data_IF_458682910438
#
_entry.id   IF_458682910438
#
_cell.length_a   1.000
_cell.length_b   1.000
_cell.length_c   1.000
_cell.angle_alpha   90.00
_cell.angle_beta   90.00
_cell.angle_gamma   90.00
#
_symmetry.space_group_name_H-M   'P 1'
#
loop_
_entity.id
_entity.type
_entity.pdbx_description
1 polymer ?
#
# COMPACT_ATOMS: atom_id res chain seq x y z
N UNK A 1 -71.27 51.52 -10.23
CA UNK A 1 -70.14 51.64 -9.58
C UNK A 1 -69.42 50.13 -9.82
N UNK A 2 -68.84 49.80 -10.99
CA UNK A 2 -68.57 48.22 -11.03
C UNK A 2 -67.26 48.10 -11.41
N UNK A 3 -66.58 47.37 -10.23
CA UNK A 3 -64.83 47.05 -10.56
C UNK A 3 -64.61 45.94 -10.86
N UNK A 4 -63.52 46.21 -12.22
CA UNK A 4 -62.77 45.06 -12.82
C UNK A 4 -61.98 44.54 -12.24
N UNK A 5 -61.61 43.14 -11.79
CA UNK A 5 -60.77 42.73 -11.23
C UNK A 5 -59.62 41.88 -12.57
N UNK A 6 -58.71 42.77 -12.58
CA UNK A 6 -57.54 42.04 -13.30
C UNK A 6 -56.92 40.86 -12.87
N UNK A 7 -56.64 39.75 -13.67
CA UNK A 7 -56.69 38.47 -13.40
C UNK A 7 -54.46 38.41 -13.73
N UNK A 8 -53.48 38.49 -13.08
CA UNK A 8 -52.31 38.08 -13.45
C UNK A 8 -51.70 36.98 -13.70
N UNK A 9 -52.01 36.45 -14.99
CA UNK A 9 -51.29 35.29 -15.63
C UNK A 9 -49.74 35.35 -14.89
N UNK A 10 -49.60 34.35 -13.68
CA UNK A 10 -47.74 34.48 -13.98
C UNK A 10 -47.36 33.48 -14.62
N UNK A 11 -46.27 33.90 -15.29
CA UNK A 11 -45.55 32.67 -15.94
C UNK A 11 -44.74 32.03 -15.43
N UNK A 12 -44.97 31.19 -14.97
CA UNK A 12 -44.05 30.17 -14.43
C UNK A 12 -42.32 29.72 -14.87
N UNK A 13 -41.71 30.42 -14.71
CA UNK A 13 -39.79 30.03 -14.95
C UNK A 13 -39.25 28.90 -14.39
N UNK A 14 -39.95 27.96 -14.76
CA UNK A 14 -38.79 26.35 -14.76
C UNK A 14 -37.31 26.59 -15.00
N UNK A 15 -36.90 26.83 -13.75
CA UNK A 15 -35.75 27.34 -13.58
C UNK A 15 -35.04 25.66 -13.28
N UNK A 16 -34.50 25.03 -14.70
CA UNK A 16 -34.05 23.63 -14.31
C UNK A 16 -32.60 23.80 -13.83
N UNK A 17 -32.60 24.00 -12.44
CA UNK A 17 -31.13 23.87 -11.44
C UNK A 17 -30.48 22.84 -11.73
N UNK A 18 -29.72 22.78 -12.92
CA UNK A 18 -28.74 21.78 -13.63
C UNK A 18 -27.92 21.30 -11.83
N UNK A 19 -28.03 20.95 -11.28
CA UNK A 19 -27.07 19.80 -9.72
C UNK A 19 -26.06 19.85 -10.58
N UNK A 20 -25.30 20.45 -10.48
CA UNK A 20 -23.72 19.93 -10.60
C UNK A 20 -23.23 18.94 -9.39
N UNK A 21 -23.83 18.24 -9.83
CA UNK A 21 -23.00 16.94 -9.16
C UNK A 21 -21.17 17.09 -8.84
N UNK A 22 -21.05 17.56 -7.55
CA UNK A 22 -19.61 17.67 -7.56
C UNK A 22 -19.04 16.13 -7.53
N UNK A 23 -17.53 16.58 -8.63
CA UNK A 23 -16.78 15.79 -9.00
C UNK A 23 -15.81 15.06 -7.67
N UNK A 24 -16.40 15.18 -6.39
CA UNK A 24 -15.70 15.03 -4.87
C UNK A 24 -16.60 13.44 -4.60
N UNK A 25 -17.73 12.87 -5.27
CA UNK A 25 -18.42 11.97 -5.05
C UNK A 25 -17.97 10.69 -5.86
N UNK A 26 -17.33 10.67 -6.94
CA UNK A 26 -16.18 9.79 -7.64
C UNK A 26 -15.43 9.29 -7.32
N UNK A 27 -15.11 9.23 -5.70
CA UNK A 27 -14.10 8.44 -5.38
C UNK A 27 -14.51 7.05 -4.10
N UNK A 28 -15.77 7.17 -4.40
CA UNK A 28 -16.35 5.63 -3.81
C UNK A 28 -16.14 5.06 -5.09
N UNK A 29 -15.22 4.03 -4.91
CA UNK A 29 -14.69 2.91 -5.38
C UNK A 29 -15.72 1.78 -5.76
N UNK A 30 -16.04 1.46 -6.77
CA UNK A 30 -16.99 0.31 -7.17
C UNK A 30 -16.61 -0.76 -5.90
N UNK A 31 -18.22 -1.02 -5.28
CA UNK A 31 -17.97 -1.59 -4.31
C UNK A 31 -18.49 -2.80 -3.93
N UNK A 32 -18.60 -4.47 -3.48
CA UNK A 32 -19.41 -5.54 -3.74
C UNK A 32 -19.48 -5.18 -2.28
N UNK A 33 -21.36 -5.28 -1.97
CA UNK A 33 -21.41 -4.83 -0.50
C UNK A 33 -22.29 -6.56 -0.15
N UNK A 34 -21.55 -6.86 1.03
CA UNK A 34 -22.03 -8.37 1.03
C UNK A 34 -22.49 -8.39 2.81
N UNK A 35 -23.20 -9.59 3.56
CA UNK A 35 -23.16 -9.84 4.66
C UNK A 35 -21.46 -10.01 5.31
N UNK A 36 -21.82 -9.75 6.68
CA UNK A 36 -20.21 -10.08 7.73
C UNK A 36 -19.85 -11.58 7.39
N UNK A 37 -20.89 -12.22 7.55
CA UNK A 37 -20.79 -14.21 7.13
C UNK A 37 -19.79 -14.34 5.31
N UNK A 38 -20.73 -13.82 4.78
CA UNK A 38 -19.63 -13.87 3.18
C UNK A 38 -19.20 -13.12 2.56
N UNK A 39 -18.34 -12.02 3.84
CA UNK A 39 -17.15 -10.91 3.77
C UNK A 39 -16.32 -12.20 4.34
N UNK A 40 -16.50 -12.44 5.47
CA UNK A 40 -15.53 -13.69 6.20
C UNK A 40 -15.00 -15.12 5.35
N UNK A 41 -15.92 -15.27 4.46
CA UNK A 41 -16.06 -16.26 3.61
C UNK A 41 -14.44 -15.98 2.42
N UNK A 42 -15.08 -14.56 1.88
CA UNK A 42 -14.09 -13.68 0.67
C UNK A 42 -13.02 -13.93 1.58
N UNK A 43 -12.70 -13.27 2.66
CA UNK A 43 -11.00 -13.15 3.74
C UNK A 43 -10.60 -14.48 3.69
N UNK A 44 -11.09 -15.70 3.81
CA UNK A 44 -10.66 -16.56 4.30
C UNK A 44 -9.94 -17.39 2.83
N UNK A 45 -10.61 -17.50 1.88
CA UNK A 45 -10.53 -17.83 0.31
C UNK A 45 -9.72 -16.86 -0.08
N UNK A 46 -8.87 -15.30 0.50
CA UNK A 46 -8.73 -14.48 -0.32
C UNK A 46 -6.98 -14.96 -0.81
N UNK A 47 -6.83 -14.72 -2.15
CA UNK A 47 -5.35 -14.77 -2.66
C UNK A 47 -4.38 -14.05 -1.39
N UNK A 48 -3.24 -14.56 -0.93
CA UNK A 48 -2.72 -13.60 0.37
C UNK A 48 -1.57 -12.98 -0.75
N UNK A 49 -0.61 -14.30 -1.37
CA UNK A 49 0.25 -14.63 -2.08
C UNK A 49 0.44 -15.17 -3.67
N UNK A 50 0.92 -14.90 -4.63
CA UNK A 50 0.73 -14.77 -5.74
C UNK A 50 2.04 -15.06 -6.17
N UNK A 51 2.27 -15.97 -7.29
CA UNK A 51 4.16 -16.39 -7.66
C UNK A 51 4.37 -14.96 -8.47
N UNK A 52 5.37 -14.23 -8.21
CA UNK A 52 5.55 -13.33 -8.61
C UNK A 52 6.25 -13.66 -10.58
N UNK A 53 6.78 -14.59 -10.63
CA UNK A 53 7.21 -15.03 -11.96
C UNK A 53 8.75 -14.55 -11.60
N UNK A 54 9.38 -14.98 -12.72
CA UNK A 54 10.90 -14.15 -12.28
C UNK A 54 11.20 -12.93 -12.68
N UNK A 55 11.69 -12.11 -11.90
CA UNK A 55 11.90 -10.52 -12.51
C UNK A 55 13.16 -10.36 -12.73
N UNK A 56 13.48 -9.41 -13.24
CA UNK A 56 14.95 -8.72 -13.38
C UNK A 56 15.32 -7.55 -12.45
N UNK A 57 16.74 -6.69 -12.23
CA UNK A 57 16.63 -5.70 -11.68
C UNK A 57 15.84 -4.68 -11.86
N UNK A 58 15.70 -4.54 -13.69
CA UNK A 58 15.03 -3.50 -14.11
C UNK A 58 13.77 -4.00 -13.98
N UNK A 59 13.31 -5.08 -14.11
CA UNK A 59 11.56 -5.05 -13.71
C UNK A 59 11.45 -4.67 -12.41
N UNK A 60 12.38 -4.50 -11.29
CA UNK A 60 12.09 -3.90 -9.91
C UNK A 60 12.00 -2.37 -9.75
N UNK A 61 13.12 -2.25 -11.04
CA UNK A 61 13.26 -1.00 -10.22
C UNK A 61 12.42 0.41 -10.60
N UNK A 62 11.67 -0.05 -12.35
CA UNK A 62 10.19 -0.06 -12.61
C UNK A 62 9.36 -0.22 -11.91
N UNK A 63 8.83 -1.15 -11.49
CA UNK A 63 7.68 -1.93 -10.88
C UNK A 63 6.68 -2.59 -11.60
N UNK A 64 5.41 -2.74 -11.10
CA UNK A 64 4.49 -3.21 -11.74
C UNK A 64 3.97 -2.39 -12.97
N UNK A 65 4.02 -3.04 -14.23
CA UNK A 65 4.05 -2.92 -15.68
C UNK A 65 1.98 -2.14 -15.54
N UNK A 66 2.13 -1.36 -16.06
CA UNK A 66 0.37 -0.61 -16.69
C UNK A 66 0.22 0.11 -14.97
N UNK A 67 0.83 -0.14 -13.73
CA UNK A 67 0.68 0.57 -12.60
C UNK A 67 0.15 2.52 -12.33
N UNK A 68 1.31 2.73 -13.47
CA UNK A 68 1.67 3.97 -13.64
C UNK A 68 1.38 4.79 -15.22
N UNK A 69 1.19 5.99 -15.26
CA UNK A 69 0.86 6.49 -16.78
C UNK A 69 2.81 6.60 -17.20
N UNK A 70 3.37 6.77 -15.94
CA UNK A 70 4.78 6.91 -16.30
C UNK A 70 5.93 5.97 -16.26
N UNK A 71 7.15 5.95 -16.98
CA UNK A 71 8.04 5.03 -16.68
C UNK A 71 8.77 5.60 -15.50
N UNK A 72 9.66 4.73 -14.69
CA UNK A 72 10.87 4.83 -13.63
C UNK A 72 11.61 6.52 -14.21
N UNK A 73 11.83 5.81 -15.94
CA UNK A 73 13.09 7.19 -16.42
C UNK A 73 12.44 8.75 -16.25
N UNK A 74 10.76 8.39 -16.93
CA UNK A 74 10.16 9.46 -17.00
C UNK A 74 9.95 10.68 -15.60
N UNK A 75 9.49 9.52 -14.79
CA UNK A 75 9.30 10.15 -13.58
C UNK A 75 10.21 10.45 -12.78
N UNK A 76 11.69 10.41 -13.23
CA UNK A 76 12.82 10.75 -12.30
C UNK A 76 13.98 11.49 -13.15
N UNK A 77 13.05 11.96 -14.42
CA UNK A 77 14.23 12.89 -15.07
C UNK A 77 14.45 14.23 -14.35
N UNK A 78 15.38 15.26 -14.83
CA UNK A 78 15.79 15.91 -14.05
C UNK A 78 14.87 17.44 -14.60
N UNK A 79 14.14 16.98 -15.45
CA UNK A 79 13.16 18.18 -15.51
C UNK A 79 11.53 18.14 -14.50
N UNK A 80 11.37 16.71 -14.47
CA UNK A 80 10.74 15.82 -13.20
C UNK A 80 9.10 15.81 -14.66
N UNK A 81 7.89 15.75 -13.57
CA UNK A 81 6.63 15.54 -14.51
C UNK A 81 6.22 17.00 -14.19
N UNK A 82 5.55 17.62 -14.92
CA UNK A 82 5.00 19.26 -15.08
C UNK A 82 3.53 18.98 -14.83
N UNK A 83 2.93 20.01 -13.65
CA UNK A 83 1.31 19.66 -12.95
C UNK A 83 1.24 21.09 -12.63
N UNK A 84 0.19 20.94 -12.56
CA UNK A 84 -0.29 22.63 -11.79
C UNK A 84 -1.36 21.94 -10.67
N UNK A 85 -0.82 22.47 -9.83
CA UNK A 85 -1.45 22.83 -8.15
C UNK A 85 -3.01 22.62 -8.26
N UNK A 86 -3.57 21.30 -8.16
CA UNK A 86 -5.39 20.96 -7.55
C UNK A 86 -5.59 21.38 -6.36
N UNK A 87 -6.63 22.11 -5.89
CA UNK A 87 -7.13 22.20 -4.98
C UNK A 87 -7.87 20.97 -4.39
N UNK A 88 -7.60 20.10 -3.65
CA UNK A 88 -8.54 19.02 -3.25
C UNK A 88 -9.50 19.77 -2.76
N UNK A 89 -10.76 19.51 -3.15
CA UNK A 89 -12.20 19.53 -2.66
C UNK A 89 -12.53 19.61 -1.43
N UNK A 90 -11.84 18.77 -0.88
CA UNK A 90 -11.42 17.81 0.64
C UNK A 90 -10.80 17.69 1.18
N UNK A 91 -9.94 17.81 2.49
CA UNK A 91 -8.92 17.54 3.26
C UNK A 91 -8.48 16.17 2.97
N UNK A 92 -7.17 16.29 2.43
CA UNK A 92 -6.62 14.93 2.24
C UNK A 92 -5.96 14.21 3.60
N UNK A 93 -7.30 13.27 3.55
CA UNK A 93 -7.01 12.46 5.31
C UNK A 93 -5.58 11.75 5.32
N UNK A 94 -5.03 11.91 6.78
CA UNK A 94 -3.70 11.45 7.34
C UNK A 94 -3.05 12.54 7.87
N UNK A 95 -1.83 12.07 8.15
CA UNK A 95 -0.70 12.89 8.86
C UNK A 95 0.28 13.51 7.89
N UNK A 96 0.93 12.57 6.83
CA UNK A 96 1.52 12.89 5.68
C UNK A 96 1.40 13.89 5.12
N UNK A 97 2.52 14.69 4.39
CA UNK A 97 2.48 15.83 3.67
C UNK A 97 2.19 15.27 2.37
N UNK A 98 0.74 15.48 2.04
CA UNK A 98 0.44 15.28 0.59
C UNK A 98 -0.91 16.26 -0.41
N UNK A 99 -0.29 16.17 -1.67
CA UNK A 99 -1.18 17.09 -2.19
C UNK A 99 -1.91 16.46 -3.74
N UNK A 100 -2.63 17.32 -4.73
CA UNK A 100 -3.18 16.88 -5.40
C UNK A 100 -2.37 18.35 -6.27
N UNK A 101 -2.01 17.39 -7.76
CA UNK A 101 -1.45 18.30 -9.00
C UNK A 101 -1.80 17.43 -10.09
N UNK A 102 -2.49 18.23 -11.28
CA UNK A 102 -2.87 18.05 -12.71
C UNK A 102 -2.32 18.29 -13.54
N UNK A 103 -1.34 17.11 -14.54
CA UNK A 103 -0.95 17.52 -15.47
C UNK A 103 -1.65 17.77 -16.76
N UNK A 104 -1.12 18.12 -17.52
CA UNK A 104 -1.94 18.58 -19.20
C UNK A 104 -2.47 17.75 -20.09
N UNK A 105 -2.24 16.64 -19.52
CA UNK A 105 -3.07 15.81 -20.50
C UNK A 105 -4.51 15.29 -19.52
N UNK A 106 -4.92 16.27 -18.59
CA UNK A 106 -5.73 15.92 -17.54
C UNK A 106 -5.62 14.62 -16.21
N UNK A 107 -4.78 14.33 -16.03
CA UNK A 107 -4.72 12.99 -15.02
C UNK A 107 -3.99 13.92 -13.65
N UNK A 108 -4.95 13.43 -12.55
CA UNK A 108 -4.48 14.19 -11.38
C UNK A 108 -3.99 12.95 -10.66
N UNK A 109 -2.61 13.52 -10.15
CA UNK A 109 -1.48 12.82 -9.89
C UNK A 109 -2.30 13.09 -8.01
N UNK A 110 -2.02 12.09 -7.25
CA UNK A 110 -1.96 12.12 -5.56
C UNK A 110 -1.00 12.00 -5.22
N UNK A 111 -0.15 12.86 -4.74
CA UNK A 111 1.45 13.20 -4.22
C UNK A 111 1.97 12.82 -3.07
N UNK A 112 2.18 12.09 -2.43
CA UNK A 112 3.14 12.29 -0.75
C UNK A 112 4.17 12.88 -1.42
N UNK A 113 5.00 13.80 -0.94
CA UNK A 113 6.24 14.28 -0.90
C UNK A 113 7.19 14.87 -0.21
N UNK A 114 8.58 14.55 -0.28
CA UNK A 114 9.35 14.94 0.49
C UNK A 114 9.62 16.52 0.98
N UNK A 115 9.61 16.99 2.04
CA UNK A 115 9.85 17.91 2.97
C UNK A 115 10.94 17.89 3.83
N UNK A 116 12.72 18.38 3.27
CA UNK A 116 13.84 18.56 3.55
C UNK A 116 14.03 19.57 4.78
N UNK A 117 12.96 20.52 5.01
CA UNK A 117 12.30 21.35 5.87
C UNK A 117 11.75 21.00 6.94
N UNK A 118 10.91 19.85 7.02
CA UNK A 118 10.21 19.44 7.75
C UNK A 118 11.01 18.95 8.94
N UNK A 119 11.24 18.56 10.05
CA UNK A 119 11.50 18.38 11.55
C UNK A 119 11.80 16.75 10.84
N UNK A 120 11.20 15.98 10.41
CA UNK A 120 11.05 14.48 9.95
C UNK A 120 11.19 13.90 9.22
N UNK A 121 11.57 15.13 8.17
CA UNK A 121 10.69 15.21 6.36
C UNK A 121 9.72 14.09 6.55
N UNK A 122 9.11 14.03 5.17
CA UNK A 122 7.96 13.20 4.87
C UNK A 122 8.61 11.62 4.17
N UNK A 123 9.34 10.86 5.28
CA UNK A 123 10.00 9.60 5.09
C UNK A 123 8.90 8.62 3.89
N UNK A 124 7.76 8.88 4.52
CA UNK A 124 6.52 7.75 3.99
C UNK A 124 7.04 7.50 2.23
N UNK A 125 7.75 8.35 1.26
CA UNK A 125 8.07 8.93 0.71
C UNK A 125 8.84 7.65 0.33
N UNK A 126 9.81 7.40 0.62
CA UNK A 126 10.73 6.49 0.35
C UNK A 126 10.38 5.09 0.82
N UNK A 127 9.88 5.31 2.14
CA UNK A 127 9.31 3.81 3.06
C UNK A 127 8.33 3.06 1.84
N UNK A 128 7.12 3.61 1.18
CA UNK A 128 6.18 3.13 0.57
C UNK A 128 6.55 2.57 -0.58
N UNK A 129 7.95 3.42 -1.66
CA UNK A 129 8.18 2.75 -2.60
C UNK A 129 9.09 1.62 -2.41
N UNK A 130 10.11 1.34 -1.32
CA UNK A 130 10.76 0.07 -1.26
C UNK A 130 9.89 -0.89 -0.94
N UNK A 131 9.16 -0.48 0.36
CA UNK A 131 8.26 -1.49 0.99
C UNK A 131 6.92 -2.41 -0.19
N UNK A 132 6.57 -1.60 -1.29
CA UNK A 132 5.75 -2.26 -1.71
C UNK A 132 6.39 -2.22 -3.21
N UNK A 133 7.82 -2.31 -3.54
CA UNK A 133 8.64 -2.92 -4.64
C UNK A 133 9.05 -4.55 -3.80
N UNK A 134 9.26 -4.43 -2.46
CA UNK A 134 9.94 -5.85 -1.83
C UNK A 134 8.35 -7.16 -1.56
N UNK A 135 7.77 -6.21 -1.50
CA UNK A 135 6.21 -7.07 -1.21
C UNK A 135 5.61 -7.49 -2.60
N UNK A 136 5.75 -6.70 -3.83
CA UNK A 136 5.36 -7.22 -5.12
C UNK A 136 6.56 -8.28 -5.12
N UNK A 137 7.98 -8.11 -5.42
CA UNK A 137 8.74 -8.85 -5.43
C UNK A 137 8.62 -10.33 -5.30
N UNK A 138 8.03 -10.22 -3.82
CA UNK A 138 7.60 -11.63 -3.15
C UNK A 138 6.68 -12.10 -3.17
N UNK A 139 5.86 -11.65 -4.43
CA UNK A 139 4.40 -12.26 -4.22
C UNK A 139 3.13 -11.79 -3.43
N UNK A 140 3.21 -10.64 -2.93
CA UNK A 140 2.81 -10.39 -1.69
C UNK A 140 2.04 -8.85 -2.18
N UNK A 141 0.74 -8.92 -2.10
CA UNK A 141 -0.11 -7.45 -2.34
C UNK A 141 0.16 -6.12 -1.59
N UNK A 142 0.85 -5.32 -2.00
CA UNK A 142 0.63 -3.98 -1.80
C UNK A 142 0.07 -2.51 -2.60
N UNK A 143 0.03 -1.24 -2.50
CA UNK A 143 -0.97 -0.91 -3.45
C UNK A 143 0.77 -0.34 -4.23
N UNK A 144 0.66 -0.11 -5.50
CA UNK A 144 1.97 0.14 -6.10
C UNK A 144 2.31 1.70 -5.82
N UNK A 145 3.79 2.06 -5.73
CA UNK A 145 4.02 3.52 -5.32
C UNK A 145 5.47 3.88 -6.34
N UNK A 146 5.44 4.80 -7.41
CA UNK A 146 6.23 5.37 -8.65
C UNK A 146 6.95 6.38 -7.72
N UNK A 147 8.83 6.33 -7.08
CA UNK A 147 9.23 7.40 -6.93
C UNK A 147 8.58 8.58 -7.87
N UNK A 148 8.56 9.70 -8.13
CA UNK A 148 8.39 10.75 -8.92
C UNK A 148 9.09 12.19 -8.44
N UNK A 149 9.35 12.74 -9.27
CA UNK A 149 10.16 14.09 -9.41
C UNK A 149 9.19 14.63 -10.15
N UNK A 150 8.55 16.40 -9.51
CA UNK A 150 7.57 16.88 -10.04
C UNK A 150 7.64 18.66 -10.28
N UNK A 151 7.36 18.78 -11.28
CA UNK A 151 7.41 20.51 -11.17
C UNK A 151 6.21 20.88 -11.26
N UNK A 152 5.70 21.50 -9.80
CA UNK A 152 4.17 22.07 -9.73
C UNK A 152 4.25 23.53 -9.54
N UNK A 153 3.21 23.76 -10.77
CA UNK A 153 3.22 25.46 -11.11
C UNK A 153 1.80 25.71 -10.20
N UNK A 154 2.01 26.86 -9.62
CA UNK A 154 0.77 27.45 -8.89
C UNK A 154 0.54 26.85 -7.46
N UNK A 155 1.93 26.36 -7.09
CA UNK A 155 1.96 25.52 -5.77
C UNK A 155 2.13 26.22 -4.78
N UNK A 156 1.42 26.04 -3.67
CA UNK A 156 1.45 27.15 -2.24
C UNK A 156 2.66 26.49 -1.74
N UNK A 157 3.51 27.70 -0.72
CA UNK A 157 4.15 27.32 0.07
C UNK A 157 4.18 26.23 1.01
N UNK A 158 2.92 25.62 1.61
CA UNK A 158 2.56 23.98 2.06
C UNK A 158 1.56 23.74 1.14
N UNK A 159 2.16 22.80 0.25
CA UNK A 159 0.50 22.54 -0.99
C UNK A 159 -0.03 21.25 0.46
N UNK A 160 0.28 20.71 1.24
CA UNK A 160 -0.76 20.19 1.93
C UNK A 160 -1.32 20.80 2.65
N UNK A 161 -1.74 21.88 3.18
CA UNK A 161 -2.46 22.75 3.80
C UNK A 161 -2.99 24.31 2.81
N UNK A 162 -2.85 24.07 1.67
CA UNK A 162 -3.09 25.25 0.55
C UNK A 162 -2.48 26.53 0.67
N UNK A 163 -1.75 26.53 2.03
CA UNK A 163 -1.44 27.73 2.41
C UNK A 163 0.09 28.18 1.99
N UNK A 164 0.46 30.03 1.98
CA UNK A 164 1.29 30.69 1.79
C UNK A 164 0.87 31.04 0.22
N UNK A 165 2.34 32.20 0.14
CA UNK A 165 2.50 32.64 -1.53
C UNK A 165 2.48 31.41 -2.68
N UNK A 166 1.81 31.19 -3.66
CA UNK A 166 2.27 30.34 -4.77
C UNK A 166 2.67 30.89 -5.75
N UNK A 167 4.20 29.60 -6.10
CA UNK A 167 5.05 29.82 -7.38
C UNK A 167 5.30 28.52 -7.64
N UNK A 168 5.88 28.27 -9.07
CA UNK A 168 6.58 26.92 -9.33
C UNK A 168 7.67 26.41 -8.57
N UNK A 169 7.14 25.19 -8.02
CA UNK A 169 8.17 24.40 -7.07
C UNK A 169 8.91 22.95 -7.59
N UNK A 170 9.72 22.83 -7.01
CA UNK A 170 9.67 21.48 -7.44
C UNK A 170 9.83 20.12 -5.82
N UNK A 171 9.27 19.07 -6.19
CA UNK A 171 8.92 17.93 -5.38
C UNK A 171 10.28 17.03 -5.97
N UNK A 172 10.53 15.92 -4.53
CA UNK A 172 10.44 14.62 -4.15
C UNK A 172 9.30 14.11 -3.91
N UNK A 173 8.87 13.33 -4.39
CA UNK A 173 7.37 12.88 -4.16
C UNK A 173 7.34 11.30 -4.83
N UNK A 174 6.16 10.83 -4.16
CA UNK A 174 6.02 9.62 -4.99
C UNK A 174 4.22 9.49 -4.96
N UNK A 175 4.02 8.70 -6.28
CA UNK A 175 2.90 8.52 -6.91
C UNK A 175 2.41 7.42 -6.46
N UNK A 176 1.33 6.81 -5.67
CA UNK A 176 0.34 5.76 -5.34
C UNK A 176 -0.79 5.46 -6.32
N UNK A 177 -0.47 4.26 -6.78
CA UNK A 177 -1.31 3.76 -7.56
C UNK A 177 -3.13 3.85 -7.23
N UNK A 178 -3.94 3.84 -7.98
CA UNK A 178 -5.38 3.69 -7.83
C UNK A 178 -5.40 2.18 -6.95
N UNK A 179 -6.16 2.51 -5.90
CA UNK A 179 -6.60 1.26 -5.42
C UNK A 179 -7.12 0.28 -5.99
N UNK A 180 -6.98 -0.93 -5.70
CA UNK A 180 -7.43 -2.45 -6.64
C UNK A 180 -9.16 -2.24 -6.53
N UNK A 181 -9.61 -2.30 -7.58
CA UNK A 181 -11.63 -2.21 -7.17
C UNK A 181 -12.04 -3.20 -8.10
N UNK A 182 -13.31 -3.74 -8.02
CA UNK A 182 -13.98 -3.67 -6.47
C UNK A 182 -13.89 -3.89 -5.44
N UNK A 183 -14.35 -3.33 -4.26
CA UNK A 183 -13.73 -3.57 -3.05
C UNK A 183 -14.81 -4.21 -2.44
N UNK A 184 -14.48 -5.15 -1.28
CA UNK A 184 -15.82 -6.25 -0.71
C UNK A 184 -16.13 -5.53 0.65
N UNK A 185 -17.18 -5.15 1.04
CA UNK A 185 -17.17 -4.65 2.04
C UNK A 185 -18.50 -5.28 2.71
N UNK A 186 -18.58 -4.88 3.97
CA UNK A 186 -19.77 -6.02 5.30
C UNK A 186 -20.87 -4.47 5.01
N UNK A 187 -22.31 -5.03 4.55
CA UNK A 187 -23.04 -3.84 4.53
C UNK A 187 -23.13 -2.77 5.90
N UNK A 188 -23.59 -1.90 5.66
CA UNK A 188 -23.57 -1.06 6.20
C UNK A 188 -22.60 -0.24 7.08
N UNK A 189 -21.75 -0.79 6.56
CA UNK A 189 -19.90 -0.16 6.76
C UNK A 189 -19.47 0.51 5.84
N UNK A 190 -18.83 1.59 5.72
CA UNK A 190 -18.09 2.88 4.60
C UNK A 190 -17.03 2.31 5.08
N UNK A 191 -15.65 1.93 4.15
CA UNK A 191 -14.28 1.69 4.34
C UNK A 191 -13.35 1.08 5.53
N UNK A 192 -14.73 -0.56 5.40
CA UNK A 192 -13.91 -1.45 6.38
C UNK A 192 -12.53 -2.07 5.30
N UNK A 193 -11.54 -2.42 5.93
CA UNK A 193 -10.32 -2.78 4.98
C UNK A 193 -10.23 -4.28 6.45
N UNK A 194 -9.81 -4.96 5.99
CA UNK A 194 -9.31 -6.17 7.09
C UNK A 194 -7.95 -5.88 7.82
N UNK A 195 -8.59 -6.48 8.94
CA UNK A 195 -7.64 -6.70 9.87
C UNK A 195 -6.61 -7.62 10.40
N UNK A 196 -5.31 -7.97 10.49
CA UNK A 196 -4.81 -9.31 10.80
C UNK A 196 -5.14 -10.16 11.52
N UNK A 197 -6.05 -9.73 12.46
CA UNK A 197 -6.91 -10.55 13.71
C UNK A 197 -8.27 -11.57 12.50
N UNK A 198 -8.83 -10.08 11.55
CA UNK A 198 -9.91 -10.87 10.87
C UNK A 198 -9.46 -11.74 9.34
N UNK A 199 -8.13 -11.72 9.42
CA UNK A 199 -8.00 -12.85 8.41
C UNK A 199 -6.90 -13.85 9.06
N UNK A 200 -6.45 -13.71 10.35
CA UNK A 200 -6.26 -15.12 11.20
C UNK A 200 -7.83 -15.70 11.84
N UNK A 201 -8.51 -14.58 11.91
CA UNK A 201 -9.54 -15.73 12.38
C UNK A 201 -10.31 -16.35 10.98
N UNK A 202 -10.73 -15.88 9.84
CA UNK A 202 -10.92 -16.07 8.93
C UNK A 202 -10.27 -17.63 8.16
N UNK A 203 -9.24 -17.24 8.04
CA UNK A 203 -8.27 -18.51 7.95
C UNK A 203 -8.67 -20.12 9.11
N UNK A 204 -8.93 -19.95 10.16
CA UNK A 204 -9.07 -20.49 10.78
C UNK A 204 -10.58 -21.14 11.19
N UNK A 205 -11.63 -20.74 10.23
CA UNK A 205 -12.45 -21.46 10.14
C UNK A 205 -12.98 -22.31 9.12
N UNK A 206 -11.87 -22.31 8.11
CA UNK A 206 -11.59 -22.89 6.76
C UNK A 206 -11.65 -24.26 7.41
N UNK A 207 -12.20 -25.52 6.92
CA UNK A 207 -12.10 -26.82 7.09
C UNK A 207 -10.56 -27.40 6.84
N UNK A 208 -10.20 -27.85 8.57
CA UNK A 208 -8.69 -28.72 8.30
C UNK A 208 -8.25 -29.22 7.00
N UNK A 209 -7.22 -28.77 6.33
CA UNK A 209 -6.77 -29.69 5.29
C UNK A 209 -6.00 -28.82 4.39
N UNK A 210 -5.61 -29.34 3.05
CA UNK A 210 -4.30 -28.27 2.67
C UNK A 210 -4.89 -27.00 2.60
N UNK A 211 -6.13 -26.33 1.63
CA UNK A 211 -6.46 -24.98 2.19
C UNK A 211 -5.93 -24.02 2.98
N UNK A 212 -6.49 -25.22 4.38
CA UNK A 212 -6.18 -24.16 5.38
C UNK A 212 -4.80 -23.73 5.65
N UNK A 213 -4.05 -25.10 5.60
CA UNK A 213 -2.33 -25.13 5.96
C UNK A 213 -1.59 -24.37 4.71
N UNK A 214 -2.44 -23.86 3.66
CA UNK A 214 -1.46 -23.14 2.98
C UNK A 214 -2.05 -21.56 3.29
N UNK A 215 -3.18 -21.53 3.28
CA UNK A 215 -4.11 -20.19 3.67
C UNK A 215 -3.05 -19.44 5.26
N UNK A 216 -2.64 -20.50 5.88
CA UNK A 216 -2.11 -20.19 7.73
C UNK A 216 -0.33 -19.82 7.02
N UNK A 217 0.11 -20.62 6.04
CA UNK A 217 1.42 -20.42 5.73
C UNK A 217 1.66 -18.91 4.77
N UNK A 218 0.69 -18.85 3.85
CA UNK A 218 1.25 -17.45 3.26
C UNK A 218 0.78 -16.14 4.49
N UNK A 219 -0.16 -16.05 5.80
CA UNK A 219 -0.62 -15.79 6.13
C UNK A 219 0.59 -15.41 7.64
N UNK A 220 1.50 -16.66 7.74
CA UNK A 220 2.41 -16.79 8.67
C UNK A 220 3.80 -16.04 7.67
N UNK A 221 4.05 -15.71 6.48
CA UNK A 221 4.96 -15.28 6.13
C UNK A 221 4.60 -13.90 5.93
N UNK A 222 3.25 -13.60 5.31
CA UNK A 222 2.90 -11.77 5.40
C UNK A 222 3.52 -11.16 6.61
N UNK A 223 3.14 -12.03 7.53
CA UNK A 223 3.15 -11.36 9.03
C UNK A 223 4.64 -11.49 9.45
N UNK A 224 5.50 -12.20 8.77
CA UNK A 224 6.67 -12.16 9.01
C UNK A 224 7.69 -11.10 8.22
N UNK A 225 7.15 -11.60 7.17
CA UNK A 225 7.66 -10.21 6.15
C UNK A 225 7.15 -8.65 6.84
N UNK A 226 5.97 -8.72 7.43
CA UNK A 226 5.90 -7.02 8.09
C UNK A 226 6.90 -6.83 9.41
N UNK A 227 7.04 -7.93 10.21
CA UNK A 227 8.47 -8.01 10.88
C UNK A 227 9.73 -7.78 10.71
N UNK A 228 10.02 -8.58 9.51
CA UNK A 228 11.16 -8.07 8.63
C UNK A 228 11.51 -6.59 8.14
N UNK A 229 10.70 -6.09 7.53
CA UNK A 229 10.40 -4.69 7.78
C UNK A 229 9.87 -3.65 8.38
N UNK A 230 9.73 -4.34 9.76
CA UNK A 230 9.35 -3.67 10.85
C UNK A 230 7.69 -2.72 10.40
N UNK A 231 6.87 -3.04 9.82
CA UNK A 231 5.35 -2.51 8.95
C UNK A 231 4.16 -2.57 10.88
N UNK A 232 4.91 -1.95 11.49
CA UNK A 232 3.72 -1.82 12.75
C UNK A 232 2.80 -1.06 12.68
N UNK A 233 2.35 -0.20 11.47
CA UNK A 233 1.44 0.80 11.50
C UNK A 233 0.02 -0.08 10.69
N UNK A 234 -0.40 -1.26 11.48
CA UNK A 234 -1.05 -2.52 10.51
C UNK A 234 -3.40 -2.04 10.99
N UNK A 235 -3.40 -0.93 10.77
CA UNK A 235 -4.66 -0.58 11.12
C UNK A 235 -5.56 -0.98 10.40
N UNK A 236 -7.00 -1.31 10.62
CA UNK A 236 -7.59 -1.65 9.38
C UNK A 236 -8.21 -0.75 7.92
N UNK A 237 -8.24 0.63 8.00
CA UNK A 237 -8.29 1.40 7.23
C UNK A 237 -7.04 1.42 6.15
N UNK A 238 -5.70 1.03 6.59
CA UNK A 238 -4.44 0.86 5.48
C UNK A 238 -4.47 -0.74 4.90
N UNK A 239 -5.70 -1.68 5.08
CA UNK A 239 -5.77 -3.03 4.09
C UNK A 239 -6.99 -2.91 3.15
N UNK A 240 -7.19 -3.74 2.33
CA UNK A 240 -8.68 -3.79 1.48
C UNK A 240 -8.11 -5.40 1.07
N UNK A 241 -9.83 -5.49 1.06
CA UNK A 241 -9.99 -6.59 0.32
C UNK A 241 -10.96 -6.32 -0.74
N UNK A 242 -10.46 -7.37 -1.83
CA UNK A 242 -10.80 -6.88 -3.22
C UNK A 242 -11.14 -7.86 -4.03
N UNK A 243 -11.56 -7.85 -5.09
CA UNK A 243 -12.37 -8.99 -6.40
C UNK A 243 -10.89 -8.79 -7.29
N UNK A 244 -10.38 -9.60 -7.39
CA UNK A 244 -9.29 -9.73 -8.27
C UNK A 244 -9.20 -9.95 -9.83
N UNK A 245 -10.37 -10.71 -9.79
CA UNK A 245 -10.57 -11.22 -11.20
C UNK A 245 -12.62 -10.32 -11.03
N UNK A 246 -13.08 -9.74 -11.89
CA UNK A 246 -13.79 -8.85 -12.47
C UNK A 246 -14.38 -9.45 -13.98
N UNK A 247 -15.64 -10.00 -13.59
CA UNK A 247 -15.97 -10.34 -15.16
C UNK A 247 -16.42 -9.13 -15.54
N UNK A 248 -16.17 -8.46 -16.65
CA UNK A 248 -17.06 -7.48 -17.23
C UNK A 248 -18.64 -8.09 -18.31
N UNK A 249 -19.40 -8.03 -17.30
CA UNK A 249 -20.58 -8.52 -17.86
C UNK A 249 -20.76 -8.18 -19.43
N UNK A 250 -20.48 -7.00 -20.10
CA UNK A 250 -20.66 -6.14 -20.96
C UNK A 250 -20.34 -7.07 -22.22
N UNK A 251 -18.62 -7.46 -21.74
CA UNK A 251 -18.62 -8.46 -22.81
C UNK A 251 -17.83 -9.97 -23.15
N UNK A 252 -18.13 -10.46 -22.27
CA UNK A 252 -18.47 -11.75 -22.15
C UNK A 252 -17.04 -12.16 -22.46
N UNK A 253 -15.98 -11.69 -22.59
CA UNK A 253 -14.53 -11.93 -22.06
C UNK A 253 -13.85 -11.80 -20.64
N UNK A 254 -13.79 -13.14 -20.18
CA UNK A 254 -12.33 -12.70 -19.17
C UNK A 254 -11.22 -12.03 -19.43
N UNK A 255 -10.97 -10.90 -18.69
CA UNK A 255 -9.55 -10.42 -18.75
C UNK A 255 -9.01 -10.83 -18.19
N UNK A 256 -8.35 -11.89 -17.92
CA UNK A 256 -7.36 -12.22 -17.04
C UNK A 256 -6.43 -11.69 -17.32
N UNK A 257 -5.70 -10.92 -16.75
CA UNK A 257 -4.34 -10.12 -17.27
C UNK A 257 -3.32 -11.34 -15.97
N UNK A 258 -2.66 -11.69 -17.07
CA UNK A 258 -1.75 -12.97 -16.59
C UNK A 258 -1.87 -14.01 -15.17
N UNK A 259 -3.02 -14.16 -15.08
CA UNK A 259 -3.34 -14.87 -13.49
C UNK A 259 -3.07 -16.61 -13.94
N UNK A 260 -2.34 -17.52 -14.00
CA UNK A 260 -2.26 -18.64 -13.70
C UNK A 260 -3.39 -18.80 -12.84
N UNK A 261 -4.89 -19.45 -12.84
CA UNK A 261 -5.09 -19.61 -11.77
C UNK A 261 -5.43 -21.25 -11.55
N UNK A 262 -5.35 -21.53 -10.55
CA UNK A 262 -5.31 -22.74 -10.52
C UNK A 262 -6.19 -23.38 -10.39
N UNK A 263 -6.91 -25.19 -11.01
CA UNK A 263 -8.04 -25.59 -10.96
C UNK A 263 -9.18 -25.35 -10.36
N UNK A 264 -9.93 -23.95 -10.17
CA UNK A 264 -11.06 -23.89 -8.92
C UNK A 264 -12.05 -24.72 -8.91
N UNK A 265 -11.53 -25.71 -7.36
CA UNK A 265 -13.16 -26.47 -7.35
C UNK A 265 -14.20 -25.74 -7.27
N UNK A 266 -15.08 -25.58 -7.46
CA UNK A 266 -16.07 -25.28 -7.35
C UNK A 266 -17.22 -25.66 -6.40
N UNK A 267 -16.54 -25.14 -4.95
CA UNK A 267 -17.64 -25.17 -4.06
C UNK A 267 -18.80 -24.08 -3.91
N UNK A 268 -20.10 -24.47 -4.29
CA UNK A 268 -21.06 -23.32 -4.44
C UNK A 268 -20.94 -22.81 -3.13
N UNK A 269 -20.54 -21.28 -3.95
CA UNK A 269 -20.54 -20.40 -2.84
C UNK A 269 -22.14 -19.39 -3.15
N UNK A 270 -22.38 -19.20 -1.51
CA UNK A 270 -23.53 -18.67 -1.58
C UNK A 270 -23.12 -16.87 -2.01
N UNK A 271 -24.02 -16.51 -3.03
CA UNK A 271 -23.41 -15.01 -3.75
C UNK A 271 -22.97 -14.74 -4.73
N UNK A 272 -21.99 -16.03 -5.73
CA UNK A 272 -20.83 -16.36 -6.21
C UNK A 272 -20.95 -15.96 -7.67
N UNK A 273 -21.92 -14.86 -7.95
CA UNK A 273 -21.68 -14.15 -8.83
C UNK A 273 -21.06 -12.45 -8.89
N UNK A 274 -20.69 -12.07 -7.88
CA UNK A 274 -20.16 -11.22 -7.54
C UNK A 274 -19.17 -10.88 -7.75
N UNK A 275 -17.96 -11.54 -7.20
CA UNK A 275 -16.81 -11.61 -7.21
C UNK A 275 -16.08 -13.21 -6.88
N UNK A 276 -16.11 -13.39 -8.29
CA UNK A 276 -15.31 -15.52 -7.83
C UNK A 276 -13.72 -15.19 -7.50
N UNK A 277 -12.96 -14.46 -7.75
CA UNK A 277 -11.81 -14.48 -6.96
C UNK A 277 -11.25 -13.08 -5.95
N UNK A 278 -11.49 -13.43 -4.63
CA UNK A 278 -10.94 -12.16 -4.00
C UNK A 278 -9.62 -12.20 -3.84
N UNK A 279 -8.54 -10.78 -2.94
CA UNK A 279 -7.24 -10.85 -3.17
C UNK A 279 -7.22 -9.88 -1.84
N UNK A 280 -6.29 -9.77 -1.35
CA UNK A 280 -6.07 -8.58 -0.10
C UNK A 280 -4.70 -8.08 -0.30
N UNK A 281 -4.70 -7.05 0.27
CA UNK A 281 -3.61 -5.92 -0.12
C UNK A 281 -3.87 -4.60 0.91
N UNK A 282 -2.27 -4.41 0.76
CA UNK A 282 -2.09 -3.69 2.47
C UNK A 282 -1.99 -2.30 1.23
N UNK A 283 -2.51 -0.94 1.37
CA UNK A 283 -2.81 -0.10 0.91
C UNK A 283 -1.42 1.13 1.54
N UNK A 284 -1.26 1.23 2.68
CA UNK A 284 -0.09 2.06 3.35
C UNK A 284 0.95 1.19 4.23
N UNK A 285 1.87 1.05 3.27
CA UNK A 285 3.06 0.57 3.63
C UNK A 285 4.51 1.36 3.93
N UNK A 286 3.56 2.92 4.20
CA UNK A 286 5.06 4.03 4.31
C UNK A 286 5.49 4.25 5.39
N UNK A 287 5.33 3.33 7.12
CA UNK A 287 6.11 3.40 8.10
C UNK A 287 6.53 2.34 8.49
N UNK A 288 7.80 2.38 7.14
CA UNK A 288 8.53 0.52 7.35
C UNK A 288 9.87 0.96 7.33
N UNK A 289 10.74 -0.18 7.83
CA UNK A 289 12.20 0.13 7.38
C UNK A 289 13.06 1.10 8.48
N UNK A 290 12.27 0.94 9.60
CA UNK A 290 13.13 1.65 11.16
C UNK A 290 12.40 1.09 12.50
N UNK A 291 12.21 1.89 13.08
CA UNK A 291 11.78 1.61 14.86
C UNK A 291 10.31 1.40 14.56
N UNK A 292 9.23 0.30 15.22
CA UNK A 292 8.19 0.29 15.13
C UNK A 292 7.65 0.72 16.69
N UNK A 293 6.34 1.38 17.12
CA UNK A 293 5.90 1.11 18.19
C UNK A 293 5.79 2.42 18.62
N UNK A 294 5.62 2.51 19.58
CA UNK A 294 4.98 3.62 21.09
C UNK A 294 6.11 4.48 21.07
N UNK A 295 7.64 4.18 21.29
CA UNK A 295 8.53 4.94 21.74
C UNK A 295 9.42 5.18 20.20
N UNK A 296 9.27 5.32 19.37
CA UNK A 296 9.70 5.34 17.37
C UNK A 296 9.03 6.96 17.61
N UNK A 297 10.01 7.86 17.38
CA UNK A 297 9.82 8.98 17.02
C UNK A 297 9.50 8.68 15.27
N UNK A 298 8.57 9.93 14.98
CA UNK A 298 8.23 9.72 13.39
C UNK A 298 9.68 9.73 12.33
N UNK A 299 10.82 10.14 12.79
CA UNK A 299 11.58 9.99 12.33
C UNK A 299 12.49 8.53 12.31
N UNK A 300 12.32 7.91 13.28
CA UNK A 300 12.67 6.57 13.67
C UNK A 300 11.73 5.35 13.48
N UNK A 301 10.49 5.32 12.69
CA UNK A 301 9.61 4.52 12.68
C UNK A 301 9.77 4.39 10.93
N UNK A 302 10.42 5.33 10.20
CA UNK A 302 10.06 5.04 8.97
C UNK A 302 11.27 5.38 8.37
N UNK A 303 12.10 4.40 7.27
CA UNK A 303 13.05 4.41 6.47
C UNK A 303 14.36 5.16 7.08
N UNK A 304 14.50 4.52 8.53
CA UNK A 304 15.52 4.90 8.94
C UNK A 304 16.44 3.71 9.57
N UNK A 305 17.90 3.70 8.75
CA UNK A 305 18.81 2.50 8.69
C UNK A 305 18.73 1.97 10.27
N UNK A 306 19.75 2.81 11.02
CA UNK A 306 20.12 2.43 12.23
C UNK A 306 18.90 1.69 12.87
N UNK A 307 17.64 2.38 13.14
CA UNK A 307 16.64 1.82 13.90
C UNK A 307 16.14 0.47 13.21
N UNK A 308 16.24 0.45 11.32
CA UNK A 308 16.48 -0.74 11.37
C UNK A 308 17.06 -2.08 11.80
N UNK A 309 18.16 -1.81 11.64
CA UNK A 309 19.32 -2.66 12.07
C UNK A 309 19.55 -3.25 13.25
N UNK A 310 19.26 -2.15 14.30
CA UNK A 310 18.88 -2.47 15.67
C UNK A 310 17.71 -3.58 16.15
N UNK A 311 16.94 -3.44 15.16
CA UNK A 311 16.06 -3.77 15.15
C UNK A 311 15.97 -5.79 14.92
N UNK A 312 15.85 -6.53 15.87
CA UNK A 312 16.02 -7.98 15.20
C UNK A 312 14.63 -8.49 14.56
N UNK A 313 14.73 -9.75 14.08
CA UNK A 313 13.63 -10.15 13.09
C UNK A 313 12.87 -11.13 14.29
N UNK A 314 13.80 -11.74 15.28
CA UNK A 314 12.79 -12.62 16.68
C UNK A 314 13.10 -12.01 17.53
N UNK A 315 12.19 -11.96 19.09
CA UNK A 315 12.67 -11.60 20.32
C UNK A 315 13.60 -12.86 19.95
N UNK A 316 14.04 -12.33 21.64
CA UNK A 316 14.69 -13.42 22.37
C UNK A 316 14.07 -14.06 23.35
N UNK A 317 14.02 -15.79 22.94
CA UNK A 317 12.58 -16.17 23.15
C UNK A 317 13.20 -17.67 24.14
N UNK A 318 12.87 -18.30 25.03
CA UNK A 318 13.52 -19.88 25.80
C UNK A 318 12.47 -20.85 24.43
N UNK A 319 13.51 -21.52 24.17
CA UNK A 319 12.74 -22.50 23.69
C UNK A 319 12.26 -22.23 21.81
N UNK A 320 11.90 -23.53 21.19
CA UNK A 320 11.64 -23.28 19.83
C UNK A 320 10.15 -22.05 19.23
N UNK A 321 9.68 -21.69 19.96
CA UNK A 321 8.50 -20.43 19.80
C UNK A 321 9.33 -19.45 19.02
N UNK A 322 8.81 -18.71 17.79
CA UNK A 322 9.13 -17.49 16.74
C UNK A 322 8.64 -16.80 17.19
N UNK A 323 9.03 -15.33 18.35
CA UNK A 323 7.85 -14.19 18.07
C UNK A 323 9.00 -13.13 17.35
N UNK A 324 8.17 -12.62 16.42
CA UNK A 324 9.22 -11.44 15.91
C UNK A 324 8.55 -10.05 17.05
N UNK A 325 10.12 -9.52 16.61
CA UNK A 325 10.07 -8.36 16.94
C UNK A 325 9.51 -6.82 16.68
N UNK A 326 7.95 -7.16 16.60
CA UNK A 326 7.26 -6.12 16.34
C UNK A 326 6.96 -5.29 17.50
N UNK A 327 6.44 -4.18 17.44
CA UNK A 327 5.69 -3.35 17.94
C UNK A 327 4.88 -2.60 16.87
N UNK A 328 3.80 -2.96 17.14
CA UNK A 328 2.27 -2.03 16.24
C UNK A 328 1.94 -1.18 17.34
N UNK A 329 1.85 0.00 16.47
CA UNK A 329 1.05 1.38 17.10
C UNK A 329 -0.10 1.21 17.90
N UNK A 330 -0.81 1.72 19.18
CA UNK A 330 -1.65 1.39 19.54
C UNK A 330 -2.95 2.04 18.93
N UNK A 331 -3.32 2.41 18.16
CA UNK A 331 -4.52 2.51 17.04
C UNK A 331 -4.58 0.87 16.51
N UNK A 332 -3.49 0.13 16.11
CA UNK A 332 -2.96 -1.15 15.70
C UNK A 332 -3.42 -2.38 16.43
N UNK A 333 -3.08 -2.19 17.69
CA UNK A 333 -3.65 -3.47 18.45
C UNK A 333 -4.81 -3.96 18.48
N UNK A 334 -5.79 -3.06 18.27
CA UNK A 334 -7.02 -3.66 17.84
C UNK A 334 -7.21 -4.70 16.56
N UNK A 335 -6.25 -4.25 15.66
CA UNK A 335 -6.14 -5.21 14.43
C UNK A 335 -5.76 -6.11 14.38
N UNK A 336 -4.70 -5.90 14.97
CA UNK A 336 -3.00 -6.98 14.86
C UNK A 336 -2.53 -7.29 16.84
N UNK A 337 -1.63 -7.82 16.46
CA UNK A 337 -0.24 -7.95 17.62
C UNK A 337 0.78 -7.39 17.51
N UNK A 338 1.15 -7.15 18.85
CA UNK A 338 2.77 -7.19 19.22
C UNK A 338 3.84 -8.45 18.93
N UNK A 339 4.60 -8.60 18.17
CA UNK A 339 5.31 -9.62 18.78
C UNK A 339 4.82 -10.97 18.19
N UNK A 340 4.52 -11.08 17.10
CA UNK A 340 3.41 -11.93 16.58
C UNK A 340 4.13 -13.22 16.36
N UNK A 341 3.47 -14.35 16.92
CA UNK A 341 4.04 -15.91 16.59
C UNK A 341 4.40 -16.07 15.27
N UNK A 342 4.98 -16.70 14.85
CA UNK A 342 5.34 -17.63 13.54
C UNK A 342 6.07 -18.55 13.28
N UNK A 343 4.46 -19.55 12.26
CA UNK A 343 5.27 -20.66 12.26
C UNK A 343 6.37 -20.58 11.27
N UNK A 344 7.24 -22.33 11.98
CA UNK A 344 8.18 -22.95 10.82
C UNK A 344 7.56 -23.23 9.34
N UNK A 345 6.77 -23.16 8.66
CA UNK A 345 5.53 -23.02 7.56
C UNK A 345 5.47 -21.59 7.10
N UNK A 346 5.45 -21.18 7.47
CA UNK A 346 5.51 -19.75 7.41
C UNK A 346 6.72 -19.04 7.36
N UNK A 347 8.06 -18.91 8.39
CA UNK A 347 9.30 -19.02 8.44
C UNK A 347 9.91 -19.43 6.84
N UNK A 348 9.63 -20.79 6.70
CA UNK A 348 10.54 -21.57 5.72
C UNK A 348 9.93 -20.94 4.43
N UNK A 349 8.97 -20.68 4.27
CA UNK A 349 8.07 -20.41 3.08
C UNK A 349 8.50 -18.71 2.60
N UNK A 350 8.80 -18.09 3.24
CA UNK A 350 9.17 -16.56 3.11
C UNK A 350 10.82 -16.69 2.78
N UNK A 351 11.65 -17.41 3.55
CA UNK A 351 13.02 -17.45 3.58
C UNK A 351 13.47 -18.45 1.76
N UNK A 352 12.45 -18.70 1.98
CA UNK A 352 12.37 -19.27 -0.06
C UNK A 352 12.17 -18.12 -1.04
N UNK A 353 11.22 -17.30 -0.63
CA UNK A 353 10.80 -16.64 -1.15
C UNK A 353 12.15 -15.02 -1.51
N UNK A 354 12.61 -14.99 -0.30
CA UNK A 354 13.69 -14.24 -0.18
C UNK A 354 15.07 -14.47 -1.20
N UNK A 355 14.95 -15.80 -1.33
CA UNK A 355 15.93 -16.21 -1.83
C UNK A 355 15.74 -16.48 -3.53
N UNK A 356 14.79 -16.06 -3.67
CA UNK A 356 14.37 -15.96 -4.93
C UNK A 356 14.64 -14.57 -5.49
N UNK A 357 15.04 -13.13 -4.52
CA UNK A 357 15.37 -11.72 -4.88
C UNK A 357 17.34 -11.85 -4.64
N UNK A 358 17.39 -11.57 -5.97
CA UNK A 358 18.83 -11.50 -6.12
C UNK A 358 19.32 -10.24 -5.58
N UNK A 359 20.76 -10.06 -5.20
CA UNK A 359 20.75 -9.08 -4.43
C UNK A 359 20.74 -7.63 -5.51
N UNK A 360 21.24 -8.02 -6.46
CA UNK A 360 20.97 -6.80 -7.60
C UNK A 360 19.44 -6.47 -7.77
N UNK A 361 18.62 -6.99 -7.20
CA UNK A 361 17.01 -6.48 -7.34
C UNK A 361 16.64 -5.42 -5.46
N UNK A 362 17.40 -6.50 -5.02
CA UNK A 362 17.67 -5.44 -3.76
C UNK A 362 18.02 -4.57 -3.77
N UNK A 363 19.37 -3.97 -4.62
CA UNK A 363 19.78 -3.56 -4.69
C UNK A 363 18.99 -1.69 -5.85
N UNK A 364 17.91 -2.50 -6.47
CA UNK A 364 17.29 -1.96 -7.50
C UNK A 364 15.63 -1.17 -6.36
N UNK A 365 15.26 -1.96 -5.39
CA UNK A 365 14.39 -1.66 -4.69
C UNK A 365 14.77 -0.91 -3.60
N UNK A 366 15.96 -0.05 -3.18
CA UNK A 366 16.41 0.23 -2.41
C UNK A 366 17.31 1.88 -3.70
N UNK A 367 17.30 1.56 -4.60
CA UNK A 367 17.73 2.86 -5.31
C UNK A 367 16.29 3.23 -6.08
N UNK A 368 15.23 2.58 -6.47
CA UNK A 368 13.67 2.87 -7.33
C UNK A 368 13.49 4.14 -5.48
N UNK A 369 13.82 3.63 -4.36
CA UNK A 369 13.48 4.50 -3.22
C UNK A 369 14.09 5.73 -2.89
N UNK A 370 14.75 5.89 -3.58
CA UNK A 370 16.34 7.12 -3.46
C UNK A 370 16.90 7.17 -1.93
N UNK A 371 16.86 6.00 -1.59
CA UNK A 371 17.88 5.92 0.32
C UNK A 371 18.96 6.53 -0.02
N UNK A 372 19.47 6.68 -0.88
CA UNK A 372 21.10 7.79 -1.14
C UNK A 372 20.33 9.14 -0.48
N UNK A 373 19.54 9.47 -0.98
CA UNK A 373 18.89 10.89 -0.60
C UNK A 373 18.91 10.71 1.31
N UNK A 374 18.77 10.04 1.60
CA UNK A 374 18.60 9.51 3.45
C UNK A 374 20.28 9.33 3.93
N UNK A 375 20.84 9.04 3.16
CA UNK A 375 22.26 8.83 3.81
C UNK A 375 23.06 9.89 4.21
N UNK A 376 24.26 9.51 4.54
CA UNK A 376 25.38 11.23 5.28
C UNK A 376 25.73 11.67 4.01
N UNK A 377 25.94 13.29 4.36
CA UNK A 377 26.46 13.90 3.01
C UNK A 377 27.60 14.08 2.96
N UNK A 378 28.42 14.01 1.63
CA UNK A 378 29.47 14.30 1.68
C UNK A 378 29.86 15.46 1.93
N UNK A 379 31.52 15.95 2.07
CA UNK A 379 31.50 17.38 2.45
C UNK A 379 31.26 18.84 1.68
N UNK A 380 30.78 18.03 0.30
CA UNK A 380 30.20 19.21 -0.55
C UNK A 380 28.72 19.17 -0.52
N UNK A 381 28.31 18.38 0.44
CA UNK A 381 26.72 18.56 0.75
C UNK A 381 25.86 18.16 -0.48
N UNK A 382 26.58 16.97 -0.99
CA UNK A 382 26.19 15.92 -1.94
C UNK A 382 25.80 14.62 -0.88
N UNK A 383 25.33 14.02 -1.72
CA UNK A 383 24.98 12.52 -0.93
C UNK A 383 25.57 11.62 -1.51
N UNK A 384 26.50 10.78 -0.09
CA UNK A 384 27.56 9.64 -0.68
C UNK A 384 26.47 8.43 -0.84
N UNK A 385 25.83 8.19 -2.25
CA UNK A 385 24.67 7.87 -2.85
C UNK A 385 24.90 5.73 -3.25
N UNK A 386 25.95 5.63 -3.24
CA UNK A 386 26.43 4.60 -3.65
C UNK A 386 26.52 3.52 -2.03
N UNK A 387 27.59 4.48 -1.42
CA UNK A 387 27.37 3.53 -0.12
C UNK A 387 26.21 3.35 0.79
N UNK A 388 25.66 4.25 0.72
CA UNK A 388 24.24 4.28 1.16
C UNK A 388 23.11 3.29 1.23
N UNK A 389 23.34 3.13 -0.28
CA UNK A 389 22.70 1.60 -1.21
C UNK A 389 23.41 0.23 -0.43
N UNK A 390 24.51 0.18 -0.84
CA UNK A 390 25.53 -1.22 -0.19
C UNK A 390 24.78 -1.07 1.55
N UNK A 391 25.15 -0.27 2.41
CA UNK A 391 24.47 -0.10 3.59
C UNK A 391 23.12 -1.04 3.92
N UNK A 392 22.17 -0.20 3.05
CA UNK A 392 20.59 -1.20 3.25
C UNK A 392 20.77 -2.70 2.75
N UNK A 393 21.28 -3.10 1.26
CA UNK A 393 21.39 -4.12 1.03
C UNK A 393 22.01 -5.00 2.49
N UNK A 394 23.27 -4.50 2.80
CA UNK A 394 23.90 -5.30 3.75
C UNK A 394 22.82 -5.61 5.37
N UNK A 395 22.21 -4.26 5.71
CA UNK A 395 21.24 -4.95 6.77
C UNK A 395 20.01 -5.72 6.44
N UNK A 396 19.88 -5.79 4.99
CA UNK A 396 18.77 -6.52 4.36
C UNK A 396 18.91 -8.25 4.84
N UNK A 397 20.65 -8.07 4.22
CA UNK A 397 21.34 -9.70 4.11
C UNK A 397 20.78 -10.35 5.23
N UNK A 398 22.04 -9.25 6.50
CA UNK A 398 21.69 -9.51 7.70
C UNK A 398 20.10 -10.13 8.22
N UNK A 399 19.12 -9.31 8.27
CA UNK A 399 18.00 -10.02 8.51
C UNK A 399 17.22 -11.60 7.79
N UNK A 400 17.87 -11.89 6.38
CA UNK A 400 17.32 -12.75 6.05
C UNK A 400 18.29 -14.19 6.79
N UNK A 401 19.64 -13.38 7.10
CA UNK A 401 20.18 -14.82 7.43
C UNK A 401 19.14 -15.05 8.94
N UNK A 402 18.90 -14.06 10.03
CA UNK A 402 18.79 -14.23 11.21
C UNK A 402 17.28 -15.25 11.12
N UNK A 403 16.30 -14.80 10.16
CA UNK A 403 15.23 -15.50 9.58
C UNK A 403 15.63 -16.84 9.16
N UNK A 404 16.83 -17.16 8.78
CA UNK A 404 17.56 -18.58 8.33
C UNK A 404 17.80 -19.45 9.29
N UNK A 405 18.91 -18.44 10.25
CA UNK A 405 18.96 -19.61 11.31
C UNK A 405 18.17 -19.57 12.20
N UNK A 406 17.01 -19.42 12.15
CA UNK A 406 16.04 -20.07 13.35
C UNK A 406 15.00 -20.97 12.57
N UNK A 407 14.75 -21.85 13.67
CA UNK A 407 14.07 -22.62 13.77
C UNK A 407 12.72 -22.70 14.39
N UNK A 408 11.51 -22.65 14.21
CA UNK A 408 9.95 -22.27 14.74
C UNK A 408 9.56 -23.89 15.11
N UNK A 409 8.27 -23.26 15.53
CA UNK A 409 7.54 -24.44 15.98
C UNK A 409 6.41 -24.40 15.04
N UNK A 410 6.06 -25.65 14.50
CA UNK A 410 4.99 -26.02 13.25
C UNK A 410 4.01 -25.00 13.64
N UNK A 411 2.84 -25.07 12.62
CA UNK A 411 1.54 -24.30 13.07
C UNK A 411 0.58 -25.52 13.65
N UNK A 412 -0.10 -25.27 14.66
CA UNK A 412 -1.11 -25.61 14.81
C UNK A 412 -2.32 -26.13 13.70
#
# INVERSE_FOLDING_TARGET
MMSRQLVFIGAGMFTVSMAWMSATESTILSAIRTSPEARATYLAHAIIWRDPGALSPKDVLEGPVGAFPYTYEQANSDEGIECTFAQAGKELGGSSAKFLCRTADGHDLRLKYWDPQSRTGNREVFGTVAASRLMWALGFDAVPALPIKVRCDGCPENPHTGAGSRRTRRYVAMLQAQWPTPVILSNGRVDQGWSWRDLDTAIRLLPRGLERARQRTYFNALTLLGVFMQHGDRKREQQRLYCAAHVDTEAGELRADNVVTPPLILLERPGASACPTSAVTIVDVGATFGGAGRESSEATAKMNLEAWERKRVFTATNGNECRGELTVSFRALLDGESNPVISEEGRRFLVEQLHRVTQEEVRAIFRAAHVDQLGPRGPDGSPEAGRAIDTWVAVFQDKVRQIEARRCQPAE
#
